data_IF_111250913555
#
_entry.id   IF_111250913555
#
_cell.length_a   1.000
_cell.length_b   1.000
_cell.length_c   1.000
_cell.angle_alpha   90.00
_cell.angle_beta   90.00
_cell.angle_gamma   90.00
#
_symmetry.space_group_name_H-M   'P 1'
#
loop_
_entity.id
_entity.type
_entity.pdbx_description
1 polymer ?
#
# COMPACT_ATOMS: atom_id res chain seq x y z
N UNK A 1 -5.12 -15.08 -12.95
CA UNK A 1 -5.95 -13.78 -12.84
C UNK A 1 -6.31 -13.84 -11.12
N UNK A 2 -4.78 -13.20 -10.44
CA UNK A 2 -5.07 -12.81 -9.06
C UNK A 2 -4.11 -11.71 -8.23
N UNK A 3 -2.77 -12.17 -9.10
CA UNK A 3 -1.63 -11.00 -8.65
C UNK A 3 -1.70 -9.65 -9.76
N UNK A 4 -2.43 -9.80 -10.46
CA UNK A 4 -2.57 -8.20 -10.70
C UNK A 4 -3.85 -7.24 -10.39
N UNK A 5 -4.64 -8.12 -9.47
CA UNK A 5 -5.56 -6.95 -8.19
C UNK A 5 -4.90 -6.48 -7.21
N UNK A 6 -3.82 -7.21 -6.76
CA UNK A 6 -3.19 -6.09 -5.64
C UNK A 6 -2.62 -4.91 -6.23
N UNK A 7 -2.23 -4.83 -7.37
CA UNK A 7 -1.30 -3.21 -7.57
C UNK A 7 -2.87 -2.43 -8.02
N UNK A 8 -3.85 -2.90 -8.41
CA UNK A 8 -5.19 -2.64 -8.50
C UNK A 8 -5.34 -1.97 -7.56
N UNK A 9 -5.67 -2.95 -6.25
CA UNK A 9 -6.26 -2.13 -5.05
C UNK A 9 -5.04 -1.17 -4.59
N UNK A 10 -4.11 -1.48 -4.65
CA UNK A 10 -2.88 -0.69 -3.71
C UNK A 10 -3.23 1.30 -4.61
N UNK A 11 -3.16 0.82 -6.10
CA UNK A 11 -3.62 2.35 -6.44
C UNK A 11 -4.90 2.83 -6.25
N UNK A 12 -6.23 2.06 -6.18
CA UNK A 12 -7.36 2.49 -5.64
C UNK A 12 -6.89 3.30 -4.36
N UNK A 13 -6.20 2.61 -3.45
CA UNK A 13 -6.56 2.72 -1.76
C UNK A 13 -5.43 4.09 -1.56
N UNK A 14 -4.67 4.19 -2.67
CA UNK A 14 -3.73 5.74 -2.63
C UNK A 14 -4.54 6.65 -3.39
N UNK A 15 -5.11 6.27 -3.89
CA UNK A 15 -6.07 7.39 -4.67
C UNK A 15 -6.90 7.73 -3.86
N UNK A 16 -7.31 7.29 -2.71
CA UNK A 16 -8.22 7.86 -1.61
C UNK A 16 -7.45 8.22 -0.46
N UNK A 17 -6.20 8.39 -0.20
CA UNK A 17 -5.62 8.56 0.20
C UNK A 17 -5.14 7.45 1.75
N UNK A 18 -5.95 6.46 1.36
CA UNK A 18 -5.31 4.76 2.28
C UNK A 18 -4.34 4.36 2.11
N UNK A 19 -3.74 4.56 2.89
CA UNK A 19 -2.06 3.17 2.94
C UNK A 19 -2.48 1.53 2.91
N UNK A 20 -2.21 1.54 1.93
CA UNK A 20 -2.60 -0.34 1.66
C UNK A 20 -0.88 -0.78 1.24
N UNK A 21 -0.39 -1.55 2.36
CA UNK A 21 0.59 -2.60 2.73
C UNK A 21 0.29 -4.12 2.68
N UNK A 22 0.71 -5.10 2.15
CA UNK A 22 0.88 -6.42 2.75
C UNK A 22 1.60 -6.61 3.51
N UNK A 23 1.25 -7.18 5.00
CA UNK A 23 1.35 -7.65 6.04
C UNK A 23 1.74 -9.11 6.12
N UNK A 24 2.97 -9.90 6.64
CA UNK A 24 2.69 -11.26 6.66
C UNK A 24 3.18 -11.96 5.38
N UNK A 25 3.60 -11.36 4.05
CA UNK A 25 4.20 -11.83 2.77
C UNK A 25 4.59 -13.12 3.01
N UNK A 26 4.15 -14.46 3.06
CA UNK A 26 5.27 -15.87 2.90
C UNK A 26 5.97 -16.13 1.37
N UNK A 27 7.10 -16.50 1.46
CA UNK A 27 8.32 -16.75 1.17
C UNK A 27 7.76 -17.08 -0.88
N UNK A 28 6.52 -17.66 -0.97
CA UNK A 28 5.97 -18.00 -2.43
C UNK A 28 5.78 -16.48 -2.89
N UNK A 29 4.82 -15.89 -1.93
CA UNK A 29 4.62 -14.76 -2.44
C UNK A 29 5.01 -13.69 -2.87
N UNK A 30 5.73 -13.48 -1.79
CA UNK A 30 7.34 -12.37 -1.57
C UNK A 30 8.04 -13.04 -2.94
N UNK A 31 8.49 -14.01 -3.42
CA UNK A 31 9.17 -14.48 -4.21
C UNK A 31 8.43 -14.17 -6.24
N UNK A 32 7.33 -13.98 -5.60
CA UNK A 32 6.58 -13.66 -7.04
C UNK A 32 6.14 -12.33 -7.23
N UNK A 33 6.10 -11.17 -6.11
CA UNK A 33 6.20 -9.98 -5.86
C UNK A 33 7.56 -9.60 -6.31
N UNK A 34 8.68 -10.11 -6.23
CA UNK A 34 10.13 -9.84 -6.56
C UNK A 34 10.17 -10.14 -8.12
N UNK A 35 9.85 -10.75 -8.41
CA UNK A 35 9.77 -11.61 -10.36
C UNK A 35 9.00 -10.32 -10.67
N UNK A 36 8.06 -9.73 -9.83
CA UNK A 36 6.77 -8.95 -11.15
C UNK A 36 7.35 -7.60 -10.82
N UNK A 37 8.21 -7.21 -10.03
CA UNK A 37 8.90 -6.13 -9.65
C UNK A 37 7.79 -5.14 -8.81
N UNK A 38 6.83 -5.71 -8.02
CA UNK A 38 5.73 -5.29 -6.96
C UNK A 38 6.06 -5.42 -5.99
N UNK A 39 7.09 -6.05 -5.24
CA UNK A 39 7.14 -6.27 -4.22
C UNK A 39 7.27 -4.73 -3.03
N UNK A 40 7.91 -4.09 -3.65
CA UNK A 40 8.47 -2.52 -2.77
C UNK A 40 6.78 -1.76 -3.08
N UNK A 41 6.26 -1.64 -3.88
CA UNK A 41 5.48 -1.14 -3.81
C UNK A 41 4.64 -1.46 -3.24
N UNK A 42 4.42 -2.96 -2.40
CA UNK A 42 2.86 -3.47 -1.74
C UNK A 42 3.37 -3.75 -0.53
N UNK A 43 4.67 -3.86 -0.47
CA UNK A 43 5.11 -3.91 0.66
C UNK A 43 5.59 -3.37 1.54
N UNK A 44 6.13 -1.72 1.08
CA UNK A 44 6.35 -0.84 1.65
C UNK A 44 5.12 0.03 2.49
N UNK A 45 5.13 0.15 3.84
CA UNK A 45 4.21 0.92 4.20
C UNK A 45 3.98 2.07 3.81
N UNK A 46 2.93 2.80 3.01
CA UNK A 46 2.64 3.98 2.23
C UNK A 46 2.67 4.80 3.21
N UNK A 47 3.61 5.60 3.33
CA UNK A 47 3.15 6.80 3.87
C UNK A 47 1.83 7.64 4.00
N UNK A 48 1.04 6.96 4.65
CA UNK A 48 -0.68 7.78 4.58
C UNK A 48 0.09 9.31 4.71
N UNK A 49 -0.34 9.97 3.43
CA UNK A 49 -0.30 10.99 3.44
C UNK A 49 -0.41 11.86 4.25
N UNK A 50 -0.14 12.94 5.02
CA UNK A 50 0.13 13.55 6.43
C UNK A 50 -2.13 13.87 7.15
N UNK A 51 -1.75 12.17 7.41
CA UNK A 51 -2.89 12.53 8.29
C UNK A 51 -3.28 13.61 8.96
N UNK A 52 -4.50 14.19 8.45
CA UNK A 52 -5.09 15.81 8.80
C UNK A 52 -4.87 16.01 10.02
N UNK A 53 -4.04 16.23 10.11
CA UNK A 53 -4.08 17.10 11.77
C UNK A 53 -5.16 18.12 11.16
N UNK A 54 -6.24 18.26 11.99
CA UNK A 54 -7.05 18.74 12.15
C UNK A 54 -6.86 20.24 12.48
N UNK A 55 -6.45 20.98 12.09
CA UNK A 55 -6.00 22.64 12.57
C UNK A 55 -7.19 23.17 13.18
N UNK A 56 -7.13 22.86 14.91
CA UNK A 56 -8.11 23.34 15.28
C UNK A 56 -7.34 23.94 16.98
N UNK A 57 -6.74 24.72 16.32
CA UNK A 57 -5.75 25.68 17.67
C UNK A 57 -7.35 26.45 17.71
N UNK A 58 -7.74 26.63 18.85
CA UNK A 58 -8.53 27.54 19.50
C UNK A 58 -8.90 28.64 19.55
N UNK A 59 -9.50 29.52 19.36
CA UNK A 59 -9.80 30.79 19.73
C UNK A 59 -9.63 31.81 20.90
#
# INVERSE_FOLDING_TARGET
>A
MGLSTLPQIHRSAGHDGIGFHLDEVGPALRRLLEVTGTCTYLTTPGRAGPSAESRRHPS
#
